data_IF_030628392196
#
_entry.id   IF_030628392196
#
_cell.length_a   1.000
_cell.length_b   1.000
_cell.length_c   1.000
_cell.angle_alpha   90.00
_cell.angle_beta   90.00
_cell.angle_gamma   90.00
#
_symmetry.space_group_name_H-M   'P 1'
#
loop_
_entity.id
_entity.type
_entity.pdbx_description
1 polymer ?
#
# COMPACT_ATOMS: atom_id res chain seq x y z
N UNK A 1 -5.71 6.05 12.49
CA UNK A 1 -6.53 6.46 11.35
C UNK A 1 -7.23 7.69 11.84
N UNK A 2 -7.55 7.76 13.21
CA UNK A 2 -8.40 9.36 13.83
C UNK A 2 -7.97 10.17 13.69
N UNK A 3 -6.12 10.95 13.89
CA UNK A 3 -6.32 12.17 13.52
C UNK A 3 -6.48 12.48 11.76
N UNK A 4 -6.07 11.41 10.91
CA UNK A 4 -6.28 11.78 9.41
C UNK A 4 -7.89 12.31 9.54
N UNK A 5 -8.29 11.77 9.88
CA UNK A 5 -9.67 11.46 9.41
C UNK A 5 -10.39 12.81 10.34
N UNK A 6 -10.36 12.99 11.63
CA UNK A 6 -10.67 14.23 12.40
C UNK A 6 -10.03 15.38 11.46
N UNK A 7 -8.84 15.31 10.65
CA UNK A 7 -8.71 16.81 9.34
C UNK A 7 -8.95 16.58 8.38
N UNK A 8 -10.35 15.77 8.15
CA UNK A 8 -10.74 15.17 6.52
C UNK A 8 -9.93 15.10 5.85
N UNK A 9 -8.76 14.99 5.71
CA UNK A 9 -7.95 14.39 5.06
C UNK A 9 -8.26 12.97 4.11
N UNK A 10 -7.87 13.43 2.54
CA UNK A 10 -8.09 12.17 1.63
C UNK A 10 -7.27 10.59 1.86
N UNK A 11 -7.43 9.68 2.21
CA UNK A 11 -6.63 8.66 2.79
C UNK A 11 -6.66 7.31 2.39
N UNK A 12 -5.62 6.20 2.09
CA UNK A 12 -5.82 5.58 1.41
C UNK A 12 -4.69 4.31 2.47
N UNK A 13 -5.24 2.93 1.94
CA UNK A 13 -4.32 1.82 2.46
C UNK A 13 -3.13 1.30 1.51
N UNK A 14 -1.86 1.04 2.13
CA UNK A 14 -1.46 0.10 1.72
C UNK A 14 -0.83 -0.71 2.24
N UNK A 15 -1.06 -2.11 1.72
CA UNK A 15 -1.09 -3.44 2.64
C UNK A 15 0.07 -4.24 2.21
N UNK A 16 1.89 -4.02 3.37
CA UNK A 16 2.58 -4.85 3.03
C UNK A 16 2.46 -6.51 3.49
N UNK A 17 3.53 -7.76 3.13
CA UNK A 17 3.19 -8.90 3.32
C UNK A 17 1.35 -9.10 3.40
N UNK A 18 0.68 -8.90 2.22
CA UNK A 18 -0.91 -9.10 2.11
C UNK A 18 -1.59 -10.38 1.88
N UNK A 19 -0.48 -11.12 2.08
CA UNK A 19 -0.49 -12.95 2.07
C UNK A 19 -0.31 -13.32 3.48
N UNK A 20 -0.01 -12.42 4.43
CA UNK A 20 0.59 -13.43 5.78
C UNK A 20 -0.28 -12.48 6.41
N UNK A 21 -0.89 -13.38 7.51
CA UNK A 21 -1.80 -13.06 8.77
C UNK A 21 -2.96 -13.63 8.56
N UNK A 22 -3.76 -12.26 9.36
CA UNK A 22 -5.55 -12.44 8.77
C UNK A 22 -5.89 -11.36 7.78
N UNK A 23 -7.36 -11.43 7.63
CA UNK A 23 -8.06 -10.35 7.02
C UNK A 23 -8.47 -9.01 7.83
N UNK A 24 -8.28 -8.75 9.01
CA UNK A 24 -8.20 -7.60 10.31
C UNK A 24 -7.97 -6.86 9.71
N UNK A 25 -7.22 -5.94 8.78
CA UNK A 25 -6.63 -4.95 8.02
C UNK A 25 -7.53 -4.72 6.98
N UNK A 26 -8.15 -5.70 6.12
CA UNK A 26 -9.17 -5.61 4.99
C UNK A 26 -10.71 -5.22 5.80
N UNK A 27 -10.64 -5.71 6.92
CA UNK A 27 -12.30 -5.65 7.81
C UNK A 27 -11.91 -4.41 8.01
N UNK A 28 -11.28 -3.93 8.49
CA UNK A 28 -10.80 -2.45 8.96
C UNK A 28 -10.88 -1.45 7.89
N UNK A 29 -10.97 -1.71 6.73
CA UNK A 29 -10.48 -0.94 5.58
C UNK A 29 -11.66 -0.72 5.37
N UNK A 30 -12.47 -1.90 4.97
CA UNK A 30 -13.72 -1.75 4.49
C UNK A 30 -15.19 -1.15 5.33
N UNK A 31 -14.69 -1.52 7.19
CA UNK A 31 -15.88 -0.85 7.98
C UNK A 31 -15.15 0.49 7.90
N UNK A 32 -13.92 0.73 8.11
CA UNK A 32 -13.59 2.57 7.88
C UNK A 32 -14.21 3.37 6.51
N UNK A 33 -14.22 2.19 5.47
CA UNK A 33 -14.93 3.10 3.84
C UNK A 33 -12.93 3.94 3.84
N UNK A 34 -11.96 2.80 4.47
CA UNK A 34 -10.73 3.89 3.16
C UNK A 34 -10.59 3.03 2.00
N UNK A 35 -10.25 3.04 1.06
CA UNK A 35 -9.90 2.33 -0.15
C UNK A 35 -7.93 1.25 0.30
N UNK A 36 -8.22 0.16 -0.31
CA UNK A 36 -6.94 -0.04 -0.50
C UNK A 36 -6.42 0.02 -1.42
N UNK A 37 -5.24 1.11 -1.62
CA UNK A 37 -5.15 1.56 -3.21
C UNK A 37 -3.65 0.10 -3.22
N UNK A 38 -2.86 -0.32 -2.89
CA UNK A 38 -2.27 -1.64 -3.09
C UNK A 38 -1.98 -2.87 -1.85
N UNK A 39 -1.63 -3.95 -2.28
CA UNK A 39 -1.42 -4.79 -1.56
C UNK A 39 -0.02 -5.10 -2.01
N UNK A 40 1.46 -5.81 -1.35
CA UNK A 40 2.36 -6.45 -1.74
C UNK A 40 2.36 -7.52 -1.18
N UNK A 41 2.20 -8.86 -1.69
CA UNK A 41 2.70 -10.04 -1.03
C UNK A 41 4.22 -10.24 -0.35
N UNK A 42 3.67 -11.15 0.17
CA UNK A 42 5.46 -11.59 1.11
C UNK A 42 6.37 -12.36 0.04
N UNK A 43 7.20 -11.91 -0.74
CA UNK A 43 8.26 -12.71 -1.85
C UNK A 43 9.44 -12.43 -0.99
N UNK A 44 10.74 -13.73 -0.80
CA UNK A 44 11.74 -13.30 -0.22
C UNK A 44 12.51 -12.48 -1.24
N UNK A 45 12.26 -12.40 -2.32
CA UNK A 45 13.03 -11.24 -2.92
C UNK A 45 13.07 -9.70 -2.64
N UNK A 46 11.21 -9.76 -2.39
CA UNK A 46 11.27 -8.23 -1.88
C UNK A 46 11.66 -8.01 -0.44
N UNK A 47 11.87 -9.06 0.52
CA UNK A 47 12.32 -9.27 1.36
C UNK A 47 13.57 -8.90 1.66
N UNK A 48 14.56 -9.62 0.92
CA UNK A 48 16.04 -9.18 0.47
C UNK A 48 16.44 -7.78 -0.05
N UNK A 49 15.45 -7.52 -0.43
CA UNK A 49 16.10 -6.16 -1.08
C UNK A 49 15.93 -4.64 -0.29
N UNK A 50 14.71 -5.20 0.82
CA UNK A 50 14.39 -4.05 1.95
C UNK A 50 15.61 -3.81 2.86
N UNK A 51 16.22 -5.73 3.34
CA UNK A 51 17.35 -5.71 4.29
C UNK A 51 18.42 -5.11 3.93
N UNK A 52 18.83 -5.22 2.34
CA UNK A 52 19.75 -4.61 2.19
C UNK A 52 19.72 -3.06 1.26
N UNK A 53 18.71 -2.60 2.18
CA UNK A 53 18.69 -0.71 1.42
C UNK A 53 18.40 -0.56 -0.18
N UNK A 54 17.96 -1.97 -0.41
CA UNK A 54 17.68 -1.22 -2.25
C UNK A 54 16.28 -0.89 -2.51
N UNK A 55 16.19 -0.43 -3.44
CA UNK A 55 14.74 -0.58 -3.37
C UNK A 55 14.29 -1.63 -4.65
N UNK A 56 12.75 -1.72 -4.06
CA UNK A 56 12.13 -2.62 -4.57
C UNK A 56 12.35 -3.14 -6.24
N UNK A 57 11.99 -1.65 -6.96
CA UNK A 57 12.26 -1.90 -8.29
C UNK A 57 13.42 -1.88 -9.09
N UNK A 58 14.68 -1.58 -7.90
CA UNK A 58 16.05 -2.70 -8.18
C UNK A 58 16.37 -3.44 -8.96
N UNK A 59 15.54 -4.68 -8.13
CA UNK A 59 15.41 -5.99 -8.00
C UNK A 59 14.06 -6.72 -8.73
N UNK A 60 13.33 -5.63 -8.90
CA UNK A 60 12.03 -6.41 -9.54
C UNK A 60 11.23 -5.37 -9.99
N UNK A 61 11.73 -5.31 -11.56
CA UNK A 61 11.45 -3.67 -12.35
C UNK A 61 9.70 -4.09 -12.73
N UNK A 62 9.50 -4.87 -12.17
CA UNK A 62 7.88 -4.89 -12.57
C UNK A 62 6.83 -4.35 -11.69
N UNK A 63 7.54 -3.86 -10.84
CA UNK A 63 6.97 -3.09 -9.81
C UNK A 63 7.15 -2.07 -10.00
N UNK A 64 7.82 -1.37 -10.81
CA UNK A 64 7.50 0.03 -11.46
C UNK A 64 6.01 0.07 -11.80
N UNK A 65 5.75 -0.47 -12.65
CA UNK A 65 4.57 0.45 -13.34
C UNK A 65 3.24 -0.17 -12.42
N UNK A 66 3.41 -0.90 -11.22
CA UNK A 66 2.56 -1.53 -9.77
C UNK A 66 2.56 0.32 -9.00
N UNK A 67 4.05 0.63 -9.05
CA UNK A 67 4.05 2.18 -7.80
C UNK A 67 3.10 3.35 -9.02
N UNK A 68 3.56 3.33 -10.15
CA UNK A 68 3.09 4.16 -11.22
C UNK A 68 1.55 4.27 -10.83
N UNK A 69 0.96 3.15 -10.89
CA UNK A 69 -0.34 3.51 -10.64
C UNK A 69 -0.72 3.79 -9.17
N UNK A 70 -0.04 3.30 -8.08
CA UNK A 70 -0.36 3.45 -6.94
C UNK A 70 -0.47 5.42 -7.01
N UNK A 71 0.60 5.96 -7.09
CA UNK A 71 0.97 7.77 -7.55
C UNK A 71 -0.41 8.32 -8.02
N UNK A 72 -0.83 7.60 -9.10
CA UNK A 72 -1.95 8.18 -10.22
C UNK A 72 -3.18 7.63 -8.99
N UNK A 73 -3.47 6.59 -8.33
CA UNK A 73 -4.14 6.08 -7.06
C UNK A 73 -4.41 7.31 -6.04
N UNK A 74 -3.43 7.85 -5.52
CA UNK A 74 -3.36 8.76 -4.09
C UNK A 74 -3.52 10.52 -4.90
N UNK A 75 -3.02 10.91 -6.19
CA UNK A 75 -3.32 12.30 -7.40
C UNK A 75 -5.18 12.15 -6.84
N UNK A 76 -5.71 11.15 -7.80
CA UNK A 76 -6.90 11.25 -7.20
C UNK A 76 -7.49 11.07 -6.40
N UNK A 77 -7.09 10.27 -5.44
CA UNK A 77 -7.71 10.64 -4.22
C UNK A 77 -7.53 11.89 -3.49
N UNK A 78 -6.28 12.66 -3.67
CA UNK A 78 -6.03 14.00 -2.85
C UNK A 78 -6.61 14.68 -3.38
N UNK A 79 -7.77 14.59 -5.05
CA UNK A 79 -7.78 15.98 -5.51
C UNK A 79 -9.70 15.61 -5.09
N UNK A 80 -10.10 14.60 -4.65
CA UNK A 80 -11.69 14.51 -4.02
C UNK A 80 -11.77 14.98 -2.94
#
# INVERSE_FOLDING_TARGET
MEAVRTLGIPCGLVINRADIGNNGVREYAARENIPILMEIPFERKIAESYSNGRLIIDVMPEWKEKFRQLYNQMELLARS
#
